data_IF_309669497248
#
_entry.id   IF_309669497248
#
_cell.length_a   1.000
_cell.length_b   1.000
_cell.length_c   1.000
_cell.angle_alpha   90.00
_cell.angle_beta   90.00
_cell.angle_gamma   90.00
#
_symmetry.space_group_name_H-M   'P 1'
#
loop_
_entity.id
_entity.type
_entity.pdbx_description
1 polymer ?
#
# COMPACT_ATOMS: atom_id res chain seq x y z
N UNK A 1 13.92 13.21 7.74
CA UNK A 1 12.82 12.00 7.59
C UNK A 1 13.95 11.03 6.75
N UNK A 2 13.78 9.70 7.61
CA UNK A 2 14.46 8.67 7.03
C UNK A 2 13.41 7.87 6.47
N UNK A 3 13.83 7.21 5.33
CA UNK A 3 13.32 6.56 4.77
C UNK A 3 13.18 5.01 5.01
N UNK A 4 11.83 4.06 5.83
CA UNK A 4 12.11 3.21 6.49
C UNK A 4 12.28 1.44 5.37
N UNK A 5 13.49 1.27 6.45
CA UNK A 5 13.84 -0.38 5.40
C UNK A 5 12.86 -1.39 5.23
N UNK A 6 13.29 -2.21 4.46
CA UNK A 6 12.43 -3.76 4.81
C UNK A 6 12.70 -4.26 5.78
N UNK A 7 13.17 -4.30 6.94
CA UNK A 7 13.89 -4.81 8.61
C UNK A 7 12.38 -3.77 9.21
N UNK A 8 12.25 -2.63 9.02
CA UNK A 8 11.74 -1.97 10.05
C UNK A 8 10.22 -2.19 9.43
N UNK A 9 9.83 -2.15 8.15
CA UNK A 9 8.59 -2.44 7.18
C UNK A 9 8.14 -4.11 7.69
N UNK A 10 8.95 -4.99 7.90
CA UNK A 10 8.58 -6.71 8.53
C UNK A 10 8.02 -6.14 9.63
N UNK A 11 8.97 -5.54 10.63
CA UNK A 11 8.96 -5.82 12.04
C UNK A 11 7.62 -4.66 12.16
N UNK A 12 7.30 -3.60 11.99
CA UNK A 12 5.98 -2.72 11.98
C UNK A 12 4.81 -3.65 11.34
N UNK A 13 4.94 -4.49 10.51
CA UNK A 13 3.61 -4.86 10.02
C UNK A 13 3.70 -6.35 11.14
N UNK A 14 4.38 -7.31 11.51
CA UNK A 14 4.39 -8.14 12.24
C UNK A 14 3.70 -8.05 13.56
N UNK A 15 4.52 -7.15 14.23
CA UNK A 15 4.26 -6.28 15.48
C UNK A 15 3.11 -5.71 15.52
N UNK A 16 2.78 -4.59 14.13
CA UNK A 16 1.56 -3.53 15.07
C UNK A 16 0.31 -3.67 13.73
N UNK A 17 0.27 -4.82 13.07
CA UNK A 17 -0.15 -4.92 12.34
C UNK A 17 -0.55 -3.87 11.08
N UNK A 18 0.05 -3.27 10.75
CA UNK A 18 0.29 -2.12 9.73
C UNK A 18 -0.15 -2.47 8.25
N UNK A 19 -0.24 -3.36 7.63
CA UNK A 19 -0.11 -4.38 6.77
C UNK A 19 -1.01 -5.67 6.90
N UNK A 20 -1.96 -6.03 6.52
CA UNK A 20 -2.41 -7.30 6.77
C UNK A 20 -2.37 -8.07 5.70
N UNK A 21 -2.51 -9.35 5.74
CA UNK A 21 -1.46 -9.73 4.07
C UNK A 21 -0.73 -9.62 4.33
N UNK A 22 0.37 -9.52 5.16
CA UNK A 22 1.73 -8.71 4.77
C UNK A 22 2.41 -10.02 4.08
N UNK A 23 3.27 -10.09 2.87
CA UNK A 23 4.40 -10.71 2.25
C UNK A 23 5.94 -10.43 2.55
N UNK A 24 6.43 -10.93 3.72
CA UNK A 24 8.55 -10.46 4.23
C UNK A 24 9.36 -10.21 2.92
N UNK A 25 8.57 -11.03 1.73
CA UNK A 25 9.63 -10.66 0.22
C UNK A 25 8.94 -10.61 -0.67
N UNK A 26 9.90 -10.32 -1.99
CA UNK A 26 8.66 -10.10 -2.95
C UNK A 26 8.59 -11.78 -3.72
N UNK A 27 7.26 -11.41 -3.61
CA UNK A 27 6.56 -12.76 -4.43
C UNK A 27 6.83 -12.68 -5.92
N UNK A 28 7.20 -13.31 -6.86
CA UNK A 28 6.93 -12.87 -8.02
C UNK A 28 6.78 -14.24 -9.09
N UNK A 29 5.91 -14.94 -8.01
CA UNK A 29 5.05 -16.35 -8.93
C UNK A 29 4.00 -16.36 -8.08
N UNK A 30 2.99 -16.82 -8.40
CA UNK A 30 1.63 -17.56 -7.77
C UNK A 30 1.07 -18.64 -8.48
N UNK A 31 0.67 -20.07 -8.07
CA UNK A 31 -0.17 -21.30 -8.88
C UNK A 31 0.97 -21.41 -10.08
N UNK A 32 2.51 -21.44 -10.01
CA UNK A 32 3.26 -21.38 -10.95
C UNK A 32 3.64 -20.83 -12.26
N UNK A 33 2.60 -19.56 -12.07
CA UNK A 33 2.73 -18.52 -13.17
C UNK A 33 3.66 -17.46 -12.93
N UNK A 34 4.36 -17.08 -13.65
CA UNK A 34 4.86 -15.62 -13.50
C UNK A 34 3.71 -14.28 -12.89
N UNK A 35 4.16 -13.46 -12.20
CA UNK A 35 3.27 -12.18 -12.36
C UNK A 35 4.17 -10.87 -11.68
N UNK A 36 3.48 -9.82 -12.18
CA UNK A 36 4.29 -8.62 -11.41
C UNK A 36 4.09 -8.47 -10.38
N UNK A 37 5.43 -8.39 -9.78
CA UNK A 37 5.73 -8.94 -8.70
C UNK A 37 5.11 -8.25 -7.25
N UNK A 38 4.84 -8.17 -5.76
CA UNK A 38 4.66 -7.75 -4.91
C UNK A 38 5.28 -7.94 -3.62
N UNK A 39 4.81 -7.92 -2.70
CA UNK A 39 5.50 -7.77 -0.85
C UNK A 39 6.67 -6.78 -0.93
N UNK A 40 7.53 -7.34 0.43
CA UNK A 40 8.73 -6.21 0.44
C UNK A 40 9.47 -6.15 -0.14
N UNK A 41 9.92 -4.86 -0.34
CA UNK A 41 11.31 -4.40 -1.45
C UNK A 41 11.72 -3.65 -0.24
N UNK A 42 13.21 -3.11 -0.54
CA UNK A 42 14.88 -2.99 0.10
C UNK A 42 13.92 -1.77 1.16
N UNK A 43 13.04 -0.84 0.51
CA UNK A 43 13.02 0.45 1.27
C UNK A 43 11.83 0.84 0.92
N UNK A 44 10.40 -0.20 0.81
CA UNK A 44 9.22 0.00 0.27
C UNK A 44 8.54 -1.11 0.52
N UNK A 45 7.19 -1.36 -0.22
CA UNK A 45 6.08 -2.17 -0.02
C UNK A 45 5.26 -2.24 -1.24
N UNK A 46 5.34 -3.05 -2.33
CA UNK A 46 5.10 -3.36 -3.24
C UNK A 46 3.36 -3.92 -2.87
N UNK A 47 2.07 -3.23 -3.15
CA UNK A 47 1.06 -3.14 -3.10
C UNK A 47 0.36 -4.43 -4.32
N UNK A 48 -0.70 -4.54 -4.14
CA UNK A 48 -1.28 -5.51 -4.80
C UNK A 48 -2.75 -5.12 -5.37
N UNK A 49 -3.32 -4.79 -6.47
CA UNK A 49 -4.43 -4.29 -6.41
C UNK A 49 -5.75 -5.98 -6.68
N UNK A 50 -6.41 -5.75 -5.62
CA UNK A 50 -7.29 -6.83 -5.22
C UNK A 50 -8.48 -6.94 -6.59
N UNK A 51 -9.03 -8.23 -6.77
CA UNK A 51 -10.26 -8.41 -7.80
C UNK A 51 -11.39 -8.05 -6.65
N UNK A 52 -11.64 -8.20 -5.71
CA UNK A 52 -12.35 -7.57 -4.87
C UNK A 52 -12.21 -6.39 -3.94
N UNK A 53 -13.30 -5.82 -3.47
CA UNK A 53 -13.88 -4.63 -2.82
C UNK A 53 -14.10 -5.01 -1.06
N UNK A 54 -12.79 -4.81 -0.77
CA UNK A 54 -12.45 -4.72 0.54
C UNK A 54 -11.78 -3.80 1.12
N UNK A 55 -11.24 -3.90 2.33
CA UNK A 55 -10.87 -2.24 3.30
C UNK A 55 -9.47 -2.10 2.71
N UNK A 56 -9.26 -0.91 1.83
CA UNK A 56 -7.78 -0.91 1.02
C UNK A 56 -7.73 1.18 1.00
N UNK A 57 -6.79 0.79 0.03
CA UNK A 57 -6.08 2.10 -0.17
C UNK A 57 -6.88 2.33 -1.81
N UNK A 58 -7.73 3.20 -1.95
CA UNK A 58 -8.24 3.88 -3.24
C UNK A 58 -7.00 3.86 -4.29
N UNK A 59 -7.18 3.28 -5.17
CA UNK A 59 -6.12 3.56 -6.37
C UNK A 59 -6.73 4.11 -7.73
N UNK A 60 -6.40 4.98 -8.58
CA UNK A 60 -6.93 5.75 -9.44
C UNK A 60 -5.36 5.19 -10.44
N UNK A 61 -6.15 4.97 -11.59
CA UNK A 61 -5.47 4.57 -12.64
C UNK A 61 -5.83 5.21 -14.27
N UNK A 62 -4.86 6.26 -14.44
CA UNK A 62 -5.30 7.09 -15.55
C UNK A 62 -4.77 6.73 -16.92
N UNK A 63 -5.36 5.98 -18.02
CA UNK A 63 -4.89 5.25 -19.10
C UNK A 63 -4.15 6.69 -20.47
N UNK A 64 -3.46 6.93 -20.41
CA UNK A 64 -3.08 8.07 -20.85
C UNK A 64 -2.41 7.62 -22.18
N UNK A 65 -2.86 6.04 -23.00
CA UNK A 65 -3.04 5.98 -24.25
C UNK A 65 -3.78 5.70 -25.13
N UNK A 66 -4.06 5.78 -26.56
CA UNK A 66 -4.87 5.63 -27.14
C UNK A 66 -5.68 4.37 -27.67
N UNK A 67 -5.11 3.58 -26.44
CA UNK A 67 -5.39 1.90 -26.80
C UNK A 67 -5.98 1.06 -25.41
N UNK A 68 -6.71 0.38 -25.26
CA UNK A 68 -7.25 -0.40 -23.95
C UNK A 68 -5.76 -0.57 -23.58
N UNK A 69 -5.45 -0.18 -22.51
CA UNK A 69 -4.54 -0.53 -20.90
C UNK A 69 -4.98 -1.81 -20.38
N UNK A 70 -4.31 -2.74 -19.86
CA UNK A 70 -4.47 -3.82 -18.74
C UNK A 70 -4.43 -3.52 -17.74
N UNK A 71 -4.93 -4.19 -16.74
CA UNK A 71 -4.74 -4.14 -14.97
C UNK A 71 -4.86 -5.28 -14.90
N UNK A 72 -3.79 -6.13 -14.00
CA UNK A 72 -3.32 -7.76 -13.78
C UNK A 72 -3.87 -7.54 -12.14
N UNK A 73 -5.43 -8.13 -11.84
CA UNK A 73 -5.77 -8.28 -10.74
C UNK A 73 -4.94 -8.75 -9.81
N UNK A 74 -4.98 -9.32 -8.45
CA UNK A 74 -3.70 -9.75 -7.81
C UNK A 74 -2.52 -9.90 -7.84
N UNK A 75 -2.07 -9.12 -8.57
CA UNK A 75 -0.47 -8.63 -8.87
C UNK A 75 0.06 -7.52 -8.44
N UNK A 76 1.04 -6.97 -8.27
CA UNK A 76 1.99 -6.16 -7.79
C UNK A 76 1.15 -4.53 -8.86
N UNK A 77 0.83 -3.33 -8.18
CA UNK A 77 0.78 -2.01 -9.21
C UNK A 77 1.53 -0.91 -8.57
N UNK A 78 1.72 -0.75 -7.59
CA UNK A 78 2.90 0.43 -7.19
C UNK A 78 3.39 0.06 -5.76
N UNK A 79 4.28 0.80 -5.75
CA UNK A 79 5.24 0.73 -3.99
C UNK A 79 5.21 1.75 -3.32
N UNK A 80 4.94 1.56 -2.19
CA UNK A 80 4.68 2.11 -1.20
C UNK A 80 6.29 2.15 -0.19
N UNK A 81 6.08 3.97 -0.06
CA UNK A 81 7.24 4.30 0.68
C UNK A 81 7.11 5.14 2.16
N UNK A 82 7.38 4.27 3.08
CA UNK A 82 7.16 4.74 4.87
C UNK A 82 7.95 5.81 4.80
N UNK A 83 7.77 6.57 5.45
CA UNK A 83 8.33 7.90 5.75
C UNK A 83 7.82 8.12 7.73
N UNK A 84 9.09 8.11 8.46
CA UNK A 84 8.63 8.83 9.70
C UNK A 84 9.70 10.54 9.73
N UNK A 85 9.15 11.70 10.81
CA UNK A 85 9.54 12.21 11.39
C UNK A 85 10.40 12.49 12.41
N UNK A 86 11.29 13.13 12.58
CA UNK A 86 12.42 12.91 13.51
C UNK A 86 11.67 12.60 14.88
N UNK A 87 12.32 11.84 15.83
CA UNK A 87 11.45 11.60 16.96
C UNK A 87 11.01 12.34 18.30
N UNK A 88 11.51 13.99 17.92
CA UNK A 88 11.06 14.50 18.63
C UNK A 88 10.19 16.09 17.73
N UNK A 89 9.63 15.63 16.53
CA UNK A 89 8.78 16.29 15.82
C UNK A 89 7.76 15.46 15.58
N UNK A 90 6.71 15.56 16.39
CA UNK A 90 5.48 14.51 16.01
C UNK A 90 4.18 15.63 16.03
N UNK A 91 3.55 14.93 15.31
CA UNK A 91 2.44 15.85 14.46
C UNK A 91 1.24 16.40 15.69
N UNK A 92 1.06 17.83 15.95
CA UNK A 92 0.66 18.45 16.41
C UNK A 92 -0.95 17.63 16.54
N UNK A 93 -1.58 17.61 15.03
CA UNK A 93 -2.96 17.14 15.31
C UNK A 93 -2.89 16.13 14.04
N UNK A 94 -3.05 14.87 14.52
CA UNK A 94 -3.13 13.87 13.42
C UNK A 94 -4.47 13.58 12.90
N UNK A 95 -3.99 12.74 11.84
CA UNK A 95 -5.14 12.93 10.74
C UNK A 95 -6.67 12.29 11.29
N UNK A 96 -6.03 11.13 12.79
CA UNK A 96 -7.60 11.11 13.28
C UNK A 96 -8.07 12.19 14.03
N UNK A 97 -7.08 12.83 14.74
CA UNK A 97 -7.78 13.99 15.36
C UNK A 97 -8.51 15.05 14.63
N UNK A 98 -8.13 15.04 13.20
CA UNK A 98 -8.82 15.81 11.91
C UNK A 98 -10.29 15.61 12.12
N UNK A 99 -10.89 14.56 12.88
CA UNK A 99 -12.19 13.68 11.70
C UNK A 99 -11.89 13.56 10.28
N UNK A 100 -10.68 12.80 10.32
CA UNK A 100 -10.24 12.29 8.90
C UNK A 100 -11.49 11.96 7.94
N UNK A 101 -11.85 12.39 6.71
CA UNK A 101 -13.08 11.78 6.21
C UNK A 101 -12.73 10.43 4.92
N UNK A 102 -11.46 9.96 5.01
CA UNK A 102 -11.37 8.83 4.43
C UNK A 102 -10.60 7.93 6.03
N UNK A 103 -10.59 8.34 7.22
CA UNK A 103 -10.37 7.50 8.02
C UNK A 103 -11.29 5.97 8.50
N UNK A 104 -10.76 4.89 8.01
CA UNK A 104 -11.67 3.83 8.48
C UNK A 104 -12.24 3.48 7.40
N UNK A 105 -11.68 3.54 5.83
CA UNK A 105 -12.53 2.70 4.90
C UNK A 105 -13.21 1.77 5.09
N UNK A 106 -13.80 0.99 4.57
CA UNK A 106 -14.72 0.03 4.24
C UNK A 106 -14.88 -0.03 2.47
N UNK A 107 -14.21 -0.32 1.93
CA UNK A 107 -14.26 -0.15 0.60
C UNK A 107 -13.63 0.67 -0.65
N UNK A 108 -14.14 0.83 -1.39
CA UNK A 108 -13.71 1.98 -2.78
C UNK A 108 -14.56 3.06 -2.24
N UNK A 109 -13.95 4.25 -1.45
CA UNK A 109 -14.68 5.78 -1.18
C UNK A 109 -14.48 6.43 -2.43
N UNK A 110 -15.57 7.16 -3.45
CA UNK A 110 -14.89 7.82 -4.04
C UNK A 110 -14.34 9.38 -3.32
N UNK A 111 -14.36 10.19 -4.48
CA UNK A 111 -13.48 11.47 -3.93
C UNK A 111 -14.52 12.01 -2.99
N UNK A 112 -14.85 12.10 -1.80
CA UNK A 112 -16.25 13.19 -0.91
C UNK A 112 -15.22 14.59 -1.42
N UNK A 113 -15.88 15.83 -1.63
CA UNK A 113 -16.15 17.23 -2.02
C UNK A 113 -16.18 17.51 -0.75
#
# INVERSE_FOLDING_TARGET
MPIKSDRCIRRVALEQRMIERFEPGQVKTLNGNRVLSFGTSSYGYDIRCSNEFKLYVTLEFSNTTPLPAKIYANEGVAQVIFLESAPDDTCEVSYKDRGGKYQGQVGVTPPKV
#
